data_IF_095965292716
#
_entry.id   IF_095965292716
#
_cell.length_a   1.000
_cell.length_b   1.000
_cell.length_c   1.000
_cell.angle_alpha   90.00
_cell.angle_beta   90.00
_cell.angle_gamma   90.00
#
_symmetry.space_group_name_H-M   'P 1'
#
loop_
_entity.id
_entity.type
_entity.pdbx_description
1 polymer ?
#
# COMPACT_ATOMS: atom_id res chain seq x y z
N UNK A 1 -2.05 9.81 -16.86
CA UNK A 1 -1.22 8.83 -16.00
C UNK A 1 0.29 9.43 -15.87
N UNK A 2 0.86 10.03 -14.82
CA UNK A 2 2.08 10.34 -14.37
C UNK A 2 3.00 9.97 -13.80
N UNK A 3 2.54 8.56 -12.82
CA UNK A 3 3.05 8.18 -11.69
C UNK A 3 3.60 7.03 -12.24
N UNK A 4 4.74 6.42 -11.73
CA UNK A 4 5.13 4.99 -12.34
C UNK A 4 5.08 4.08 -10.69
N UNK A 5 4.14 2.98 -10.74
CA UNK A 5 3.92 2.41 -10.05
C UNK A 5 4.33 1.35 -9.47
N UNK A 6 4.92 0.11 -9.22
CA UNK A 6 5.33 -0.98 -8.50
C UNK A 6 4.16 -1.28 -7.81
N UNK A 7 3.53 -2.75 -8.47
CA UNK A 7 2.27 -3.09 -7.83
C UNK A 7 3.32 -4.34 -7.01
N UNK A 8 2.97 -4.48 -5.85
CA UNK A 8 3.48 -5.77 -4.63
C UNK A 8 2.41 -6.65 -4.87
N UNK A 9 2.51 -8.09 -4.60
CA UNK A 9 1.83 -9.34 -3.43
C UNK A 9 2.52 -9.46 -2.25
N UNK A 10 1.54 -9.73 -1.34
CA UNK A 10 1.65 -10.07 -0.02
C UNK A 10 2.21 -11.80 0.05
N UNK A 11 3.60 -12.07 0.27
CA UNK A 11 4.21 -12.96 0.25
C UNK A 11 3.93 -13.75 1.84
N UNK A 12 3.26 -15.10 1.48
CA UNK A 12 3.22 -15.33 3.04
C UNK A 12 3.91 -16.69 3.43
N UNK A 13 4.63 -16.93 4.17
CA UNK A 13 5.91 -17.99 4.14
C UNK A 13 5.07 -18.57 5.95
N UNK A 14 4.49 -20.00 5.38
CA UNK A 14 4.05 -20.10 6.84
C UNK A 14 5.34 -20.50 7.81
N UNK A 15 5.30 -20.21 9.13
CA UNK A 15 6.14 -19.88 9.99
C UNK A 15 6.22 -21.07 11.16
N UNK A 16 5.74 -22.36 11.03
CA UNK A 16 5.68 -23.62 11.68
C UNK A 16 5.32 -23.48 12.77
N UNK A 17 4.41 -22.21 13.48
CA UNK A 17 4.18 -22.31 14.91
C UNK A 17 2.52 -21.83 14.82
N UNK A 18 1.93 -21.74 12.85
CA UNK A 18 0.52 -21.26 13.12
C UNK A 18 0.39 -19.79 12.51
N UNK A 19 1.94 -18.86 12.47
CA UNK A 19 1.59 -17.96 11.68
C UNK A 19 2.27 -17.86 10.62
N UNK A 20 2.24 -16.59 9.60
CA UNK A 20 3.11 -16.55 8.56
C UNK A 20 3.75 -15.14 8.87
N UNK A 21 5.05 -15.25 8.31
CA UNK A 21 6.25 -14.59 7.92
C UNK A 21 6.00 -14.54 6.35
N UNK A 22 6.73 -13.15 5.83
CA UNK A 22 6.67 -12.96 4.51
C UNK A 22 6.29 -11.55 4.31
N UNK A 23 7.04 -11.29 3.12
CA UNK A 23 7.39 -9.59 2.38
C UNK A 23 6.44 -9.28 1.40
N UNK A 24 6.81 -7.82 1.05
CA UNK A 24 5.65 -8.11 -0.22
C UNK A 24 6.76 -8.34 -1.25
N UNK A 25 6.59 -9.08 -2.14
CA UNK A 25 6.78 -9.16 -3.10
C UNK A 25 5.87 -8.31 -5.00
N UNK A 26 7.63 -7.56 -5.35
CA UNK A 26 7.04 -7.26 -6.57
C UNK A 26 6.20 -8.09 -7.77
N UNK A 27 5.31 -7.67 -8.42
CA UNK A 27 4.65 -8.21 -9.50
C UNK A 27 5.02 -7.67 -10.65
N UNK A 28 4.92 -5.97 -10.74
CA UNK A 28 5.39 -5.77 -12.07
C UNK A 28 5.00 -4.24 -12.11
N UNK A 29 4.90 -3.56 -12.82
CA UNK A 29 4.90 -1.78 -12.68
C UNK A 29 3.54 -1.22 -13.86
N UNK A 30 2.98 -0.40 -13.42
CA UNK A 30 1.77 0.29 -13.99
C UNK A 30 2.30 1.87 -14.24
N UNK A 31 1.65 2.10 -14.87
CA UNK A 31 1.83 3.68 -15.20
C UNK A 31 0.06 4.36 -14.34
N UNK A 32 -0.12 4.94 -13.17
CA UNK A 32 -0.89 5.32 -13.04
C UNK A 32 -1.50 6.79 -12.34
N UNK A 33 -2.78 7.05 -12.20
CA UNK A 33 -3.18 8.72 -11.98
C UNK A 33 -3.17 8.17 -10.28
N UNK A 34 -2.46 9.34 -9.63
CA UNK A 34 -3.25 9.05 -7.87
C UNK A 34 -3.45 10.56 -7.99
N UNK A 35 -4.63 10.02 -7.25
CA UNK A 35 -5.55 12.03 -6.55
C UNK A 35 -5.71 11.89 -5.54
N UNK A 36 -5.15 13.14 -4.55
CA UNK A 36 -6.03 13.27 -2.74
C UNK A 36 -7.32 13.19 -2.76
N UNK A 37 -7.87 12.62 -2.09
CA UNK A 37 -8.92 12.14 -1.82
C UNK A 37 -9.53 13.11 -0.77
N UNK A 38 -8.91 12.99 0.98
CA UNK A 38 -8.98 13.64 1.86
C UNK A 38 -8.30 13.42 2.31
N UNK A 39 -7.63 14.74 3.41
CA UNK A 39 -6.37 14.36 4.87
C UNK A 39 -7.08 14.65 6.15
N UNK A 40 -6.81 14.31 7.27
CA UNK A 40 -7.12 14.05 8.48
C UNK A 40 -5.97 14.08 9.21
N UNK A 41 -5.79 14.40 10.65
CA UNK A 41 -5.40 14.22 11.76
C UNK A 41 -6.13 12.61 12.53
N UNK A 42 -5.63 11.71 12.69
CA UNK A 42 -5.81 10.44 13.57
C UNK A 42 -5.38 10.49 14.76
N UNK A 43 -6.01 10.06 16.30
CA UNK A 43 -5.05 9.53 17.03
C UNK A 43 -4.18 8.04 16.82
N UNK A 44 -3.08 7.58 16.50
CA UNK A 44 -2.85 6.28 15.95
C UNK A 44 -1.85 5.84 17.56
N UNK A 45 -1.17 4.69 17.68
CA UNK A 45 -1.17 3.75 19.38
C UNK A 45 0.26 5.32 19.65
N UNK A 46 0.88 5.68 18.46
CA UNK A 46 2.11 6.48 19.48
C UNK A 46 1.74 7.51 19.37
N UNK A 47 0.79 8.36 19.22
CA UNK A 47 -0.29 9.49 19.42
C UNK A 47 -0.79 9.86 18.02
N UNK A 48 -1.06 11.48 17.93
CA UNK A 48 -1.59 12.12 16.85
C UNK A 48 -0.50 11.86 15.21
N UNK A 49 -1.27 11.21 14.27
CA UNK A 49 -0.46 10.90 13.04
C UNK A 49 -1.23 11.45 12.43
N UNK A 50 -0.84 12.11 10.51
CA UNK A 50 -1.70 12.30 9.58
C UNK A 50 -2.02 11.69 8.92
N UNK A 51 -3.38 11.23 8.60
CA UNK A 51 -3.76 10.31 7.31
C UNK A 51 -4.23 11.06 6.28
N UNK A 52 -4.15 10.56 5.13
CA UNK A 52 -4.26 10.82 3.58
C UNK A 52 -5.09 9.78 2.80
N UNK A 53 -6.19 9.80 2.35
CA UNK A 53 -6.48 9.05 1.34
C UNK A 53 -6.82 9.21 -0.33
N UNK A 54 -6.33 8.42 -1.18
CA UNK A 54 -6.01 8.95 -2.65
C UNK A 54 -6.62 7.74 -2.90
N UNK A 55 -7.14 8.12 -4.06
CA UNK A 55 -7.97 7.36 -5.55
C UNK A 55 -6.20 7.00 -6.54
N UNK A 56 -6.35 5.64 -6.67
CA UNK A 56 -5.36 4.91 -7.74
C UNK A 56 -5.73 4.91 -8.82
N UNK A 57 -5.62 5.32 -9.90
CA UNK A 57 -6.26 4.74 -11.37
C UNK A 57 -5.02 4.22 -11.91
N UNK A 58 -5.32 2.92 -12.64
CA UNK A 58 -4.15 2.38 -13.42
C UNK A 58 -5.08 1.47 -14.41
N UNK A 59 -3.69 1.97 -15.71
CA UNK A 59 -4.45 1.18 -17.09
C UNK A 59 -3.73 -0.49 -17.24
N UNK A 60 -4.26 -1.17 -17.54
CA UNK A 60 -3.53 -2.56 -18.00
C UNK A 60 -2.92 -2.36 -19.23
#
# INVERSE_FOLDING_TARGET
>A
MTRKLVLEARDAVPDGAGGSSGGWVPLGTHWGEVTLRSGRQERGEAGARSRVSYVVRVRA
#
